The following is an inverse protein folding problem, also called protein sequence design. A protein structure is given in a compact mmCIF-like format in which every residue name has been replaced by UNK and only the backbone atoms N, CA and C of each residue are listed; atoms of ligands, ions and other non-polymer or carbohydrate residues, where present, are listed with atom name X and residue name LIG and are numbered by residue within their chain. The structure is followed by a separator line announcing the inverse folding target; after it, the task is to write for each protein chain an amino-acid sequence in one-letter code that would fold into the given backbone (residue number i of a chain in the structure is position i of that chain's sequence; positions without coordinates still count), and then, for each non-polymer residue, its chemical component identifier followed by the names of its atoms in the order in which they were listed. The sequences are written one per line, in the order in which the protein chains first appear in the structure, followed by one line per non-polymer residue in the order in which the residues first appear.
data_IF_023030451371
#
_entry.id   IF_023030451371
#
_cell.length_a   1.000
_cell.length_b   1.000
_cell.length_c   1.000
_cell.angle_alpha   90.00
_cell.angle_beta   90.00
_cell.angle_gamma   90.00
#
_symmetry.space_group_name_H-M   'P 1'
#
loop_
_entity.id
_entity.type
_entity.pdbx_description
1 polymer ?
#
# COMPACT_ATOMS: atom_id res chain seq x y z
N UNK A 1 -5.47 22.66 -5.97
CA UNK A 1 -5.13 21.27 -5.90
C UNK A 1 -3.42 20.41 -6.15
N UNK A 2 -2.89 20.62 -5.50
CA UNK A 2 -1.73 19.97 -5.78
C UNK A 2 -1.72 18.29 -6.09
N UNK A 3 -1.64 17.87 -6.94
CA UNK A 3 -1.90 16.05 -7.56
C UNK A 3 -0.69 15.85 -7.13
N UNK A 4 -0.27 15.03 -6.16
CA UNK A 4 1.14 14.40 -6.51
C UNK A 4 1.02 12.81 -6.92
N UNK A 5 1.98 12.33 -7.75
CA UNK A 5 1.65 10.93 -8.29
C UNK A 5 2.82 9.82 -7.26
N UNK A 6 2.08 8.64 -7.32
CA UNK A 6 3.21 7.94 -6.44
C UNK A 6 3.15 6.70 -7.95
N UNK A 7 4.07 6.10 -8.51
CA UNK A 7 4.06 4.99 -9.38
C UNK A 7 4.99 3.65 -8.46
N UNK A 8 4.43 2.75 -8.75
CA UNK A 8 5.09 1.73 -7.50
C UNK A 8 4.20 0.17 -7.29
N UNK A 9 4.39 -0.22 -6.12
CA UNK A 9 3.72 -1.93 -6.41
C UNK A 9 2.97 -1.24 -4.66
N UNK A 10 2.00 -2.15 -4.39
CA UNK A 10 1.69 -2.46 -2.89
C UNK A 10 1.51 -4.04 -2.85
N UNK A 11 1.90 -4.51 -2.23
CA UNK A 11 1.65 -6.00 -1.03
C UNK A 11 1.23 -6.12 0.04
N UNK A 12 0.01 -6.93 0.11
CA UNK A 12 -0.59 -7.12 1.13
C UNK A 12 -0.83 -8.81 1.30
N UNK A 13 -0.49 -9.11 2.72
CA UNK A 13 0.19 -10.48 3.23
C UNK A 13 -0.43 -10.86 4.51
N UNK A 14 -1.03 -11.46 4.71
CA UNK A 14 -1.80 -12.03 6.17
C UNK A 14 -0.60 -13.53 6.65
N UNK A 15 -0.86 -13.47 7.97
CA UNK A 15 0.28 -14.60 8.24
C UNK A 15 -1.26 -15.23 9.83
N UNK A 16 -0.12 -16.49 9.90
CA UNK A 16 -1.21 -17.39 10.64
C UNK A 16 -0.89 -16.82 12.02
N UNK A 17 -0.40 -15.88 12.50
CA UNK A 17 0.36 -15.03 13.90
C UNK A 17 -1.45 -14.38 13.86
N UNK A 18 -1.78 -13.97 12.77
CA UNK A 18 -2.74 -13.01 12.74
C UNK A 18 -2.47 -11.50 11.97
N UNK A 19 -0.99 -11.19 12.35
CA UNK A 19 -0.58 -9.99 11.86
C UNK A 19 -0.48 -10.13 10.33
N UNK A 20 -0.74 -9.06 9.88
CA UNK A 20 -0.66 -8.33 8.72
C UNK A 20 -0.18 -7.48 8.29
N UNK A 21 0.54 -7.19 7.42
CA UNK A 21 1.57 -6.30 6.73
C UNK A 21 1.40 -6.22 5.23
N UNK A 22 1.32 -4.68 5.35
CA UNK A 22 1.43 -4.09 3.87
C UNK A 22 2.31 -3.38 3.89
N UNK A 23 2.98 -3.60 2.47
CA UNK A 23 4.24 -3.11 1.99
C UNK A 23 3.88 -2.31 0.87
N UNK A 24 4.09 -0.61 0.61
CA UNK A 24 4.01 0.18 -0.18
C UNK A 24 5.81 0.31 -0.50
N UNK A 25 6.10 0.54 -2.34
CA UNK A 25 7.40 -0.24 -3.07
C UNK A 25 7.47 0.95 -3.92
N UNK A 26 7.39 2.56 -4.02
CA UNK A 26 7.34 3.36 -4.36
C UNK A 26 9.08 4.06 -5.59
N UNK A 27 9.45 3.24 -6.23
CA UNK A 27 10.75 3.62 -6.84
C UNK A 27 10.43 4.91 -7.77
N UNK A 28 9.16 5.23 -7.55
CA UNK A 28 8.72 7.10 -8.32
C UNK A 28 7.99 7.39 -8.19
N UNK A 29 8.54 8.45 -6.85
CA UNK A 29 7.40 9.63 -6.28
C UNK A 29 7.83 10.78 -5.81
N UNK A 30 6.85 12.22 -5.66
CA UNK A 30 7.33 13.39 -5.74
C UNK A 30 8.78 13.51 -4.86
N UNK A 31 9.02 12.93 -3.67
CA UNK A 31 10.29 13.15 -2.56
C UNK A 31 11.61 11.86 -3.44
N UNK A 32 10.92 11.20 -3.94
CA UNK A 32 12.29 10.09 -4.76
C UNK A 32 11.71 9.02 -4.16
N UNK A 33 12.69 8.05 -4.54
CA UNK A 33 12.41 6.49 -4.17
C UNK A 33 12.24 6.36 -3.15
N UNK A 34 10.95 5.75 -2.58
CA UNK A 34 10.88 5.37 -1.16
C UNK A 34 10.25 4.31 -0.60
N UNK A 35 10.52 3.05 0.20
CA UNK A 35 9.63 1.88 0.59
C UNK A 35 8.42 2.31 2.21
N UNK A 36 7.41 1.97 2.36
CA UNK A 36 6.62 1.67 3.84
C UNK A 36 6.22 0.83 4.16
N UNK A 37 5.98 0.27 5.11
CA UNK A 37 5.66 -1.08 5.53
C UNK A 37 4.58 -0.82 6.69
N UNK A 38 3.30 -0.87 6.16
CA UNK A 38 2.26 -1.34 8.02
C UNK A 38 1.65 -2.43 8.51
N UNK A 39 2.15 -2.03 9.33
CA UNK A 39 1.57 -3.85 10.19
C UNK A 39 0.30 -3.41 10.55
N UNK A 40 -0.51 -4.62 11.00
CA UNK A 40 -1.30 -4.44 11.68
C UNK A 40 -1.16 -5.42 13.06
N UNK A 41 -0.82 -5.71 14.08
CA UNK A 41 -0.64 -6.93 15.22
C UNK A 41 -2.13 -7.71 15.27
N UNK A 42 -2.05 -9.00 15.69
CA UNK A 42 -3.44 -9.56 16.21
C UNK A 42 -4.51 -8.85 16.45
N UNK A 43 -3.79 -8.30 18.18
CA UNK A 43 -4.51 -7.36 18.64
C UNK A 43 -4.85 -6.55 18.24
N UNK A 44 -4.79 -5.97 16.72
CA UNK A 44 -4.92 -4.88 16.04
C UNK A 44 -4.54 -3.52 16.61
N UNK A 45 -3.51 -3.16 17.16
CA UNK A 45 -1.92 -2.56 16.90
C UNK A 45 -1.68 -2.20 15.60
N UNK A 46 -1.97 -0.94 15.27
CA UNK A 46 -1.23 -0.58 13.76
C UNK A 46 -0.02 0.66 14.06
N UNK A 47 0.97 0.12 13.08
CA UNK A 47 2.44 0.14 12.91
C UNK A 47 2.47 0.75 12.08
N UNK A 48 3.10 1.49 11.74
CA UNK A 48 3.53 2.56 10.37
C UNK A 48 5.34 2.70 10.50
N UNK A 49 5.90 1.51 9.73
CA UNK A 49 7.46 1.85 9.22
C UNK A 49 7.59 2.86 8.50
N UNK A 50 8.52 3.94 8.58
CA UNK A 50 8.65 5.00 7.45
C UNK A 50 10.17 4.97 7.12
N UNK A 51 10.73 5.51 6.13
CA UNK A 51 12.23 5.46 5.72
C UNK A 51 13.01 6.93 6.28
N UNK A 52 11.92 8.09 6.37
CA UNK A 52 11.90 9.63 6.73
C UNK A 52 10.49 10.13 7.49
N UNK A 53 10.78 11.26 7.96
CA UNK A 53 9.97 11.99 9.32
C UNK A 53 8.66 12.37 7.79
N UNK A 54 9.44 13.02 6.76
CA UNK A 54 8.13 13.50 5.52
C UNK A 54 7.46 12.07 5.01
N UNK A 55 8.13 10.80 4.74
CA UNK A 55 7.11 10.04 4.25
C UNK A 55 6.34 9.67 5.52
N UNK A 56 6.66 9.18 6.53
CA UNK A 56 5.59 8.99 8.17
C UNK A 56 5.19 9.92 7.92
N UNK A 57 5.08 11.30 7.95
CA UNK A 57 3.62 12.44 8.33
C UNK A 57 2.81 12.44 6.81
N UNK A 58 3.50 12.24 6.12
CA UNK A 58 2.58 11.89 4.26
C UNK A 58 1.52 10.96 4.47
N UNK A 59 2.14 9.30 5.37
CA UNK A 59 1.25 8.28 5.46
C UNK A 59 0.78 8.13 6.21
N UNK A 60 0.65 8.53 7.53
CA UNK A 60 0.08 8.75 8.65
C UNK A 60 -0.95 10.03 9.01
N UNK A 61 -0.84 10.94 7.63
CA UNK A 61 -1.62 11.77 7.73
C UNK A 61 -2.74 11.31 6.41
N UNK A 62 -2.65 10.45 5.80
CA UNK A 62 -3.53 9.40 5.10
C UNK A 62 -4.47 8.32 5.75
N UNK A 63 -3.33 7.87 6.62
CA UNK A 63 -4.20 6.55 7.64
C UNK A 63 -4.02 6.31 9.12
N UNK A 64 -4.93 5.76 9.32
CA UNK A 64 -4.76 5.65 10.62
C UNK A 64 -3.84 4.65 11.45
N UNK A 65 -2.98 5.02 12.45
CA UNK A 65 -1.90 4.44 12.71
C UNK A 65 -2.08 4.57 14.74
N UNK A 66 -1.38 3.51 15.48
CA UNK A 66 -1.47 3.77 16.96
C UNK A 66 0.22 3.98 17.30
N UNK A 67 1.05 3.63 16.36
CA UNK A 67 2.30 3.59 16.48
C UNK A 67 2.98 4.06 14.75
N UNK A 68 3.75 5.19 14.90
CA UNK A 68 4.75 5.31 13.91
C UNK A 68 6.22 5.71 13.98
N UNK A 69 7.04 4.72 13.37
CA UNK A 69 8.28 4.45 13.61
C UNK A 69 9.08 4.97 12.38
N UNK A 70 10.02 5.88 12.32
CA UNK A 70 10.89 6.46 11.32
C UNK A 70 12.26 5.31 11.19
N UNK A 71 12.58 4.16 10.63
CA UNK A 71 13.41 3.39 10.44
C UNK A 71 13.17 3.06 9.05
N UNK A 72 15.02 2.45 8.54
CA UNK A 72 15.30 2.30 7.62
C UNK A 72 14.34 1.02 6.97
N UNK A 73 13.99 1.39 5.74
CA UNK A 73 13.11 0.54 5.16
C UNK A 73 14.18 -0.25 3.57
N UNK A 74 14.00 -1.14 3.74
CA UNK A 74 14.97 -1.77 2.25
C UNK A 74 14.06 -2.13 1.97
N UNK A 75 14.19 -2.11 -0.07
CA UNK A 75 13.66 -3.71 -0.86
C UNK A 75 14.32 -4.03 -1.65
N UNK A 76 14.27 -5.53 -1.61
CA UNK A 76 15.25 -6.09 -2.86
C UNK A 76 14.16 -6.81 -3.14
N UNK A 77 14.46 -6.82 -4.78
CA UNK A 77 13.16 -7.55 -5.62
C UNK A 77 14.38 -8.79 -6.91
N UNK A 78 14.14 -9.90 -6.18
CA UNK A 78 15.22 -10.86 -7.10
C UNK A 78 14.07 -11.47 -8.06
N UNK A 79 14.52 -11.92 -9.32
CA UNK A 79 14.13 -12.76 -10.20
C UNK A 79 12.81 -12.31 -10.78
N UNK A 80 12.57 -10.73 -10.57
CA UNK A 80 11.27 -9.81 -10.47
C UNK A 80 9.82 -10.65 -9.81
N UNK A 81 9.61 -11.49 -8.98
CA UNK A 81 9.51 -12.38 -7.91
C UNK A 81 9.76 -12.79 -6.59
N UNK A 82 11.10 -12.27 -6.21
CA UNK A 82 11.45 -12.68 -4.95
C UNK A 82 11.84 -11.52 -4.44
N UNK A 83 10.39 -11.08 -3.85
CA UNK A 83 10.86 -9.71 -2.20
C UNK A 83 11.07 -9.52 -1.26
N UNK A 84 12.27 -9.32 -1.06
CA UNK A 84 12.85 -9.51 0.34
C UNK A 84 12.75 -7.51 0.62
N UNK A 85 11.74 -7.75 2.24
CA UNK A 85 11.97 -6.57 3.10
C UNK A 85 12.75 -6.77 3.94
N UNK A 86 13.12 -5.27 4.76
CA UNK A 86 13.76 -5.54 6.11
C UNK A 86 13.41 -3.80 6.18
N UNK A 87 12.89 -4.12 7.72
CA UNK A 87 12.19 -2.76 8.34
C UNK A 87 12.46 -3.02 9.47
N UNK A 88 13.17 -2.55 10.75
CA UNK A 88 12.96 -3.01 11.73
C UNK A 88 11.80 -2.76 12.75
N UNK A 89 11.62 -3.28 13.34
CA UNK A 89 11.41 -5.44 13.79
C UNK A 89 11.21 -6.08 12.78
N UNK A 90 10.46 -6.11 11.44
CA UNK A 90 9.77 -6.30 10.65
C UNK A 90 10.91 -6.97 9.52
N UNK A 91 11.09 -8.52 9.45
CA UNK A 91 12.02 -8.58 7.85
C UNK A 91 11.06 -9.91 7.16
N UNK A 92 10.82 -9.16 5.69
CA UNK A 92 9.27 -10.44 5.27
C UNK A 92 10.09 -10.50 3.96
N UNK A 93 9.99 -11.96 3.62
CA UNK A 93 10.42 -12.37 2.28
C UNK A 93 9.39 -12.96 1.71
N UNK A 94 9.19 -12.43 0.76
CA UNK A 94 7.54 -13.20 0.18
C UNK A 94 8.22 -13.71 -1.72
N UNK A 95 7.59 -14.59 -2.39
CA UNK A 95 7.32 -14.94 -3.85
C UNK A 95 6.16 -14.71 -3.90
N UNK A 96 5.84 -14.40 -5.78
CA UNK A 96 4.56 -13.78 -6.38
C UNK A 96 4.54 -15.34 -7.49
N UNK A 97 3.23 -15.27 -7.84
CA UNK A 97 3.14 -16.63 -8.82
C UNK A 97 2.81 -15.78 -9.92
N UNK A 98 2.48 -16.93 -11.09
CA UNK A 98 1.94 -16.18 -12.32
C UNK A 98 0.96 -15.23 -11.88
N UNK A 99 0.76 -14.54 -13.49
CA UNK A 99 -0.31 -13.61 -13.50
C UNK A 99 -1.77 -14.54 -13.54
N UNK A 100 -2.68 -13.83 -12.62
CA UNK A 100 -4.09 -14.38 -12.56
C UNK A 100 -4.95 -13.82 -13.73
N UNK A 101 -5.83 -14.52 -14.01
CA UNK A 101 -6.52 -13.78 -15.19
C UNK A 101 -6.53 -11.83 -15.17
N UNK A 102 -7.13 -11.58 -13.48
CA UNK A 102 -7.28 -10.31 -13.64
C UNK A 102 -5.84 -9.22 -14.41
N UNK A 103 -4.90 -9.85 -13.69
CA UNK A 103 -3.40 -9.10 -13.60
C UNK A 103 -3.19 -8.64 -15.62
N UNK A 104 -4.12 -9.83 -16.52
CA UNK A 104 -3.59 -10.11 -17.71
C UNK A 104 -4.64 -8.76 -17.89
N UNK A 105 -5.62 -9.02 -17.49
CA UNK A 105 -6.85 -7.86 -18.35
C UNK A 105 -6.38 -6.49 -17.34
N UNK A 106 -5.92 -6.24 -16.71
CA UNK A 106 -5.00 -5.37 -15.94
C UNK A 106 -4.09 -4.52 -17.01
N UNK A 107 -3.08 -5.94 -17.58
CA UNK A 107 -1.55 -5.47 -18.49
C UNK A 107 -2.67 -4.09 -19.28
N UNK A 108 -3.89 -5.08 -20.14
CA UNK A 108 -3.98 -4.58 -21.32
C UNK A 108 -4.79 -3.10 -21.36
N UNK A 109 -4.85 -2.82 -20.11
CA UNK A 109 -4.93 -1.34 -19.86
C UNK A 109 -3.81 -0.53 -20.16
N UNK A 110 -4.21 0.33 -21.24
CA UNK A 110 -2.80 1.27 -21.64
C UNK A 110 -2.56 2.15 -20.63
N UNK A 111 -1.41 2.20 -19.46
CA UNK A 111 -0.82 2.84 -18.56
C UNK A 111 -1.49 4.25 -18.66
N UNK A 112 -1.82 5.02 -19.49
CA UNK A 112 -2.58 6.60 -19.71
C UNK A 112 -3.91 6.90 -19.44
N UNK A 113 -4.65 5.38 -19.53
CA UNK A 113 -6.35 4.83 -19.28
C UNK A 113 -6.30 4.66 -18.06
N UNK A 114 -5.23 3.65 -16.97
CA UNK A 114 -5.39 3.19 -16.17
C UNK A 114 -5.00 3.97 -14.81
N UNK A 115 -5.08 5.46 -15.63
CA UNK A 115 -4.69 6.89 -14.40
C UNK A 115 -5.53 7.98 -14.54
N UNK A 116 -6.43 7.47 -16.21
CA UNK A 116 -7.54 8.53 -15.77
C UNK A 116 -8.78 8.53 -14.66
N UNK A 117 -9.01 9.26 -13.91
CA UNK A 117 -10.35 9.48 -13.04
C UNK A 117 -11.35 8.40 -13.29
N UNK A 118 -12.08 8.35 -14.85
CA UNK A 118 -13.21 7.87 -15.02
C UNK A 118 -12.66 5.87 -15.28
N UNK A 119 -11.79 5.62 -15.35
CA UNK A 119 -11.62 4.47 -15.28
C UNK A 119 -11.04 3.44 -13.76
N UNK A 120 -10.53 4.81 -12.68
CA UNK A 120 -10.40 4.28 -11.39
C UNK A 120 -11.89 4.12 -11.26
N UNK A 121 -12.74 5.00 -11.29
CA UNK A 121 -14.07 4.69 -10.94
C UNK A 121 -14.62 3.48 -11.29
N UNK A 122 -14.53 3.25 -12.88
CA UNK A 122 -15.09 2.09 -13.36
C UNK A 122 -14.83 0.72 -13.03
N UNK A 123 -13.63 1.04 -12.22
CA UNK A 123 -12.97 -0.17 -11.68
C UNK A 123 -13.56 -0.48 -10.34
N UNK A 124 -13.70 0.53 -9.76
CA UNK A 124 -14.09 0.63 -8.20
C UNK A 124 -15.08 -0.48 -8.10
N UNK A 125 -16.04 -0.91 -8.90
CA UNK A 125 -16.94 -1.93 -8.57
C UNK A 125 -16.00 -3.42 -9.00
N UNK A 126 -15.98 -3.57 -9.93
CA UNK A 126 -15.10 -5.45 -9.79
C UNK A 126 -13.80 -5.29 -9.10
N UNK A 127 -13.45 -4.34 -8.36
CA UNK A 127 -12.11 -4.15 -7.21
C UNK A 127 -13.03 -5.02 -6.28
N UNK A 128 -13.94 -3.52 -5.50
CA UNK A 128 -14.53 -4.34 -4.66
C UNK A 128 -15.81 -5.15 -4.81
N UNK A 129 -15.57 -5.66 -5.84
CA UNK A 129 -16.44 -6.95 -5.90
C UNK A 129 -14.97 -8.56 -5.74
N UNK A 130 -14.54 -7.82 -6.77
CA UNK A 130 -13.33 -9.34 -7.00
C UNK A 130 -12.18 -9.06 -5.76
N UNK A 131 -12.03 -8.23 -5.63
CA UNK A 131 -11.00 -7.85 -3.99
C UNK A 131 -11.19 -7.16 -3.34
N UNK A 132 -12.48 -7.05 -2.71
CA UNK A 132 -13.13 -6.27 -1.38
C UNK A 132 -12.49 -5.30 -1.24
N UNK A 133 -11.76 -4.44 -2.50
CA UNK A 133 -11.00 -3.32 -2.00
C UNK A 133 -11.27 -2.25 -2.78
N UNK A 134 -11.64 -0.91 -2.41
CA UNK A 134 -11.98 0.46 -2.89
C UNK A 134 -11.13 0.84 -3.64
N UNK A 135 -11.71 1.58 -4.81
CA UNK A 135 -9.79 1.93 -5.68
C UNK A 135 -10.36 3.90 -5.81
N UNK A 136 -11.46 4.26 -5.24
CA UNK A 136 -11.61 5.77 -4.28
C UNK A 136 -12.15 6.04 -3.18
N UNK A 137 -11.11 6.33 -2.23
CA UNK A 137 -12.00 6.57 -0.75
C UNK A 137 -11.31 8.05 -0.89
N UNK A 138 -11.83 9.13 -0.13
CA UNK A 138 -11.91 10.27 0.70
C UNK A 138 -10.68 9.60 2.01
N UNK A 139 -9.31 9.64 1.83
CA UNK A 139 -8.54 9.99 2.54
C UNK A 139 -8.90 11.21 3.86
N UNK A 140 -8.05 10.94 5.18
CA UNK A 140 -8.82 11.77 6.51
C UNK A 140 -8.28 13.05 6.01
N UNK A 141 -8.97 14.66 6.11
CA UNK A 141 -8.42 15.51 5.63
C UNK A 141 -8.42 16.11 4.00
N UNK A 142 -9.13 16.03 3.58
CA UNK A 142 -9.75 16.61 2.06
C UNK A 142 -8.42 15.99 1.03
N UNK A 143 -7.97 14.75 1.53
CA UNK A 143 -7.48 14.19 0.01
C UNK A 143 -8.07 13.44 -0.29
N UNK A 144 -8.11 13.59 -1.65
CA UNK A 144 -8.57 12.48 -2.84
C UNK A 144 -7.63 11.42 -3.58
N UNK A 145 -7.79 10.04 -2.93
CA UNK A 145 -6.90 9.32 -3.72
C UNK A 145 -7.49 8.63 -4.94
N UNK A 146 -6.84 8.50 -6.21
CA UNK A 146 -6.93 7.73 -7.21
C UNK A 146 -5.87 6.48 -7.12
N UNK A 147 -6.49 5.31 -7.32
CA UNK A 147 -6.16 4.21 -7.35
C UNK A 147 -6.08 3.23 -8.90
N UNK A 148 -4.88 3.66 -9.55
CA UNK A 148 -4.59 3.42 -10.69
C UNK A 148 -4.07 1.37 -10.86
N UNK A 149 -4.77 0.26 -10.59
CA UNK A 149 -4.23 -0.64 -10.86
C UNK A 149 -3.57 -1.10 -12.13
N UNK A 150 -2.58 -1.85 -12.21
CA UNK A 150 -1.58 -2.57 -13.70
C UNK A 150 -1.77 -3.70 -14.00
N UNK A 151 -1.26 -3.83 -12.42
CA UNK A 151 -1.01 -5.63 -12.77
C UNK A 151 -1.21 -5.58 -11.62
N UNK A 152 -1.39 -7.27 -11.39
CA UNK A 152 -1.69 -8.02 -10.08
C UNK A 152 -1.23 -9.69 -10.21
N UNK A 153 -0.32 -9.49 -9.27
CA UNK A 153 -0.08 -11.27 -8.46
C UNK A 153 -0.13 -11.53 -7.57
N UNK A 154 -0.95 -12.63 -7.31
CA UNK A 154 -0.67 -13.63 -5.92
C UNK A 154 0.54 -13.78 -5.11
N UNK A 155 0.52 -13.61 -3.84
CA UNK A 155 1.85 -13.81 -3.42
C UNK A 155 1.54 -15.78 -3.06
N UNK A 156 2.13 -16.48 -3.23
CA UNK A 156 1.86 -17.71 -3.26
C UNK A 156 3.15 -18.19 -2.25
N UNK A 157 4.26 -17.74 -1.61
CA UNK A 157 4.77 -17.87 -0.38
C UNK A 157 5.09 -16.43 0.33
N UNK A 158 5.44 -16.71 1.90
CA UNK A 158 5.76 -15.72 2.47
C UNK A 158 6.39 -16.57 4.12
N UNK A 159 7.58 -15.57 4.18
CA UNK A 159 8.08 -15.78 5.44
C UNK A 159 8.30 -14.39 6.54
N UNK A 160 7.44 -13.99 7.45
CA UNK A 160 8.25 -12.67 8.01
C UNK A 160 8.06 -13.29 9.46
N UNK A 161 8.84 -12.22 9.72
CA UNK A 161 9.36 -12.37 11.41
C UNK A 161 8.90 -10.62 12.02
N UNK A 162 8.84 -10.71 12.83
CA UNK A 162 8.94 -9.69 14.17
C UNK A 162 9.75 -9.52 15.08
N UNK A 163 10.56 -8.83 15.32
CA UNK A 163 11.50 -8.85 16.50
C UNK A 163 12.10 -10.51 16.72
N UNK A 164 12.33 -10.75 15.69
CA UNK A 164 13.46 -12.04 15.49
C UNK A 164 12.13 -13.56 15.79
N UNK A 165 10.86 -13.42 15.68
CA UNK A 165 9.64 -14.45 15.96
C UNK A 165 9.42 -14.39 14.59
N UNK A 166 9.13 -15.52 13.97
CA UNK A 166 8.08 -16.10 13.44
C UNK A 166 6.40 -15.80 13.05
N UNK A 167 6.05 -15.18 12.29
CA UNK A 167 4.57 -14.71 12.22
C UNK A 167 3.78 -16.10 11.85
N UNK A 168 4.41 -16.88 11.50
CA UNK A 168 3.65 -17.94 11.05
C UNK A 168 4.03 -18.28 9.86
N UNK A 169 3.06 -19.33 8.69
CA UNK A 169 3.36 -19.37 7.47
C UNK A 169 2.00 -17.97 6.57
N UNK A 170 2.21 -18.01 5.19
CA UNK A 170 0.90 -16.99 4.93
C UNK A 170 -0.11 -17.73 4.84
N UNK A 171 -0.95 -16.56 5.03
CA UNK A 171 -2.34 -16.62 5.19
C UNK A 171 -2.97 -15.58 4.54
N UNK A 172 -4.50 -15.90 4.84
CA UNK A 172 -5.34 -15.01 4.03
C UNK A 172 -4.76 -13.30 4.86
N UNK A 173 -5.40 -12.05 4.25
CA UNK A 173 -5.42 -10.83 5.04
C UNK A 173 -6.87 -10.81 5.80
N UNK A 174 -7.05 -11.81 6.50
CA UNK A 174 -8.04 -11.51 8.03
C UNK A 174 -8.28 -11.32 8.93
N UNK A 175 -8.43 -10.64 9.99
CA UNK A 175 -10.02 -9.58 9.45
C UNK A 175 -9.00 -8.77 8.44
N UNK A 176 -9.81 -8.07 7.25
CA UNK A 176 -9.32 -7.24 6.95
C UNK A 176 -8.69 -5.78 7.44
N UNK A 177 -7.33 -5.05 7.02
CA UNK A 177 -6.56 -4.20 7.32
C UNK A 177 -7.76 -2.92 7.53
N UNK A 178 -7.10 -2.53 8.88
CA UNK A 178 -8.21 -1.24 9.48
C UNK A 178 -7.46 0.37 9.55
N UNK A 179 -6.40 0.66 9.01
CA UNK A 179 -5.48 1.55 8.53
C UNK A 179 -6.28 2.94 7.95
N UNK A 180 -7.15 2.54 7.06
CA UNK A 180 -8.61 3.73 6.74
C UNK A 180 -9.86 2.47 5.75
N UNK A 181 -10.05 3.61 4.76
CA UNK A 181 -11.26 3.23 3.59
C UNK A 181 -10.61 2.20 2.41
N UNK A 182 -9.45 2.36 2.35
CA UNK A 182 -8.46 1.06 1.30
C UNK A 182 -8.26 -0.21 1.90
N UNK A 183 -8.91 -0.97 1.53
CA UNK A 183 -8.71 -2.42 2.48
C UNK A 183 -7.81 -3.15 1.09
N UNK A 184 -6.79 -3.92 1.68
CA UNK A 184 -6.24 -4.69 1.01
C UNK A 184 -7.14 -6.21 0.42
N UNK A 185 -6.56 -6.85 -0.32
CA UNK A 185 -7.74 -8.08 -0.91
C UNK A 185 -7.33 -9.27 -0.07
N UNK A 186 -8.44 -9.80 0.30
CA UNK A 186 -8.17 -10.40 1.21
C UNK A 186 -7.18 -12.25 1.01
N UNK A 187 -7.12 -12.81 -0.32
CA UNK A 187 -5.91 -13.20 -1.04
C UNK A 187 -4.57 -12.22 -0.91
N UNK A 188 -3.57 -12.70 -0.39
CA UNK A 188 -2.47 -11.99 -0.42
C UNK A 188 -1.88 -11.74 -1.92
N UNK A 189 -1.60 -10.95 -2.00
CA UNK A 189 -1.40 -10.06 -3.59
C UNK A 189 -0.50 -8.54 -3.71
N UNK A 190 0.77 -8.82 -4.72
CA UNK A 190 1.44 -7.80 -4.92
C UNK A 190 0.50 -7.28 -6.10
N UNK A 191 0.05 -5.92 -6.08
CA UNK A 191 0.07 -4.87 -7.40
C UNK A 191 0.36 -3.66 -7.22
N UNK A 192 0.81 -3.57 -8.93
CA UNK A 192 1.57 -2.71 -9.33
C UNK A 192 0.07 -1.54 -9.46
N UNK A 193 0.48 -0.67 -9.15
CA UNK A 193 -0.30 0.69 -8.92
C UNK A 193 0.09 1.80 -9.37
N UNK A 194 -0.31 3.08 -10.30
CA UNK A 194 0.05 4.72 -9.95
C UNK A 194 -0.88 5.10 -8.94
N UNK A 195 -0.50 5.91 -8.25
CA UNK A 195 -1.46 6.55 -7.29
C UNK A 195 -1.62 7.74 -7.13
N UNK A 196 -2.20 8.50 -7.47
CA UNK A 196 -2.42 9.77 -7.65
C UNK A 196 -3.29 10.93 -6.60
N UNK A 197 -2.31 11.55 -5.37
CA UNK A 197 -3.30 12.26 -4.46
C UNK A 197 -3.20 13.25 -4.95
N UNK A 198 -5.38 13.77 -4.60
CA UNK A 198 -4.94 15.40 -4.88
C UNK A 198 -4.98 15.64 -3.29
N UNK A 199 -4.35 16.91 -3.19
CA UNK A 199 -4.07 17.49 -1.68
C UNK A 199 -5.05 19.08 -1.91
N UNK A 200 -5.59 19.55 -1.44
CA UNK A 200 -6.05 20.34 -1.14
C UNK A 200 -4.97 21.42 -0.31
N UNK A 201 -4.98 22.05 -0.40
CA UNK A 201 -4.11 23.14 0.09
C UNK A 201 -4.93 23.82 1.41
N UNK A 202 -4.08 23.32 2.23
CA UNK A 202 -4.77 24.09 3.38
C UNK A 202 -4.50 26.01 3.10
N UNK A 203 -5.59 26.46 2.71
CA UNK A 203 -5.30 28.08 2.87
C UNK A 203 -4.90 28.57 4.54
N UNK A 204 -3.18 28.47 4.20
CA UNK A 204 -2.70 29.25 5.58
C UNK A 204 -3.10 30.66 5.73
N UNK A 205 -4.01 31.13 6.17
CA UNK A 205 -4.57 32.12 6.52
C UNK A 205 -3.55 33.51 7.03
N UNK A 206 -2.55 34.00 6.11
CA UNK A 206 -1.83 34.66 6.21
C UNK A 206 -2.15 35.94 6.12
N UNK A 207 -1.73 36.86 7.31
CA UNK A 207 -2.13 38.51 7.45
C UNK A 207 -3.80 38.77 7.21
N UNK A 208 -4.17 39.81 7.95
CA UNK A 208 -3.41 40.85 9.05
C UNK A 208 -3.99 40.73 10.47
N UNK A 209 -3.03 40.66 11.65
CA UNK A 209 -3.77 41.23 12.53
C UNK A 209 -3.23 42.92 12.14
N UNK A 210 -4.36 43.79 12.27
CA UNK A 210 -4.07 45.45 12.49
C UNK A 210 -4.79 46.08 13.23
#
# INVERSE_FOLDING_TARGET
MRSLRFDGWIAGIGTTSGVRVVLGHWPRSPWGPFSDVMVEEADGHRLLLAPTGETADFVAGTYVFDEVRVVPVEVRVADRRHWTVTAPPIHLRFGTGRRNLPGLALRAVPGRLATRPGWIALWDRPARLLLGARTHGSARAGRHQWYGARDLHPVVSATATCKGESLGALAPVEPPVRFGTGSTPRPPCLVRITTTVAVQQDRSTTGAAS
#
